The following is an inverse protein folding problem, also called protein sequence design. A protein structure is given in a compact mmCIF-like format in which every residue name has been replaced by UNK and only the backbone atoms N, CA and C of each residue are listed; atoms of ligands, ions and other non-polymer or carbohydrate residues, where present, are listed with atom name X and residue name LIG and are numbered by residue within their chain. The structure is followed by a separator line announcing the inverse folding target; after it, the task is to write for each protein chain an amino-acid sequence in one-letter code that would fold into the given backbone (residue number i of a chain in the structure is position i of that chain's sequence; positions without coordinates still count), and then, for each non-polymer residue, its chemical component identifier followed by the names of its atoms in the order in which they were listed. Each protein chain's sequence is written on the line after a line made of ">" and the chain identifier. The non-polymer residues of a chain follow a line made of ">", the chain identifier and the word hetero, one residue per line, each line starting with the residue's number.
data_IF_329420517209
#
_entry.id   IF_329420517209
#
_cell.length_a   1.000
_cell.length_b   1.000
_cell.length_c   1.000
_cell.angle_alpha   90.00
_cell.angle_beta   90.00
_cell.angle_gamma   90.00
#
_symmetry.space_group_name_H-M   'P 1'
#
loop_
_entity.id
_entity.type
_entity.pdbx_description
1 polymer ?
#
# COMPACT_ATOMS: atom_id res chain seq x y z
N UNK A 1 -3.89 10.95 28.83
CA UNK A 1 -4.79 10.32 28.95
C UNK A 1 -3.43 9.23 27.32
N UNK A 2 -3.70 8.10 27.00
CA UNK A 2 -3.29 7.47 26.30
C UNK A 2 -3.54 7.58 24.23
N UNK A 3 -2.57 7.25 23.85
CA UNK A 3 -2.78 7.30 22.38
C UNK A 3 -3.29 6.18 21.78
N UNK A 4 -3.93 5.99 20.37
CA UNK A 4 -4.53 4.90 20.24
C UNK A 4 -3.77 3.91 20.50
N UNK A 5 -2.19 4.18 19.95
CA UNK A 5 -1.42 3.23 19.64
C UNK A 5 -1.30 2.52 20.90
N UNK A 6 -0.95 3.51 22.27
CA UNK A 6 -1.17 2.33 23.55
C UNK A 6 -2.13 1.80 23.92
N UNK A 7 -3.08 2.15 23.37
CA UNK A 7 -4.81 1.55 24.22
C UNK A 7 -4.56 0.11 23.13
N UNK A 8 -3.93 -0.02 21.93
CA UNK A 8 -4.13 -1.38 21.19
C UNK A 8 -2.94 -2.12 21.84
N UNK A 9 -1.34 -1.62 21.73
CA UNK A 9 -0.22 -2.38 22.07
C UNK A 9 -0.51 -2.89 23.66
N UNK A 10 -1.23 -2.01 24.56
CA UNK A 10 -0.80 -2.01 25.82
C UNK A 10 -1.52 -3.55 25.98
N UNK A 11 -2.66 -3.67 25.39
CA UNK A 11 -4.02 -4.49 25.41
C UNK A 11 -3.24 -6.22 24.79
N UNK A 12 -2.24 -6.30 24.08
CA UNK A 12 -1.35 -6.77 23.52
C UNK A 12 -0.48 -7.40 24.28
N UNK A 13 0.21 -6.75 24.85
CA UNK A 13 1.78 -7.06 26.15
C UNK A 13 1.16 -8.14 26.51
N UNK A 14 2.04 -9.61 26.56
CA UNK A 14 1.96 -11.02 26.92
C UNK A 14 3.05 -10.66 28.19
N UNK A 15 4.06 -9.91 27.96
CA UNK A 15 5.18 -10.10 28.54
C UNK A 15 6.17 -9.00 28.67
N UNK A 16 6.29 -8.04 29.34
CA UNK A 16 7.49 -7.02 29.05
C UNK A 16 9.05 -7.72 29.87
N UNK A 17 10.31 -7.88 28.82
CA UNK A 17 11.35 -8.60 29.14
C UNK A 17 12.41 -7.43 29.83
N UNK A 18 12.74 -7.62 31.33
CA UNK A 18 13.51 -6.76 32.00
C UNK A 18 14.55 -6.28 30.80
N UNK A 19 14.60 -4.58 31.07
CA UNK A 19 15.61 -4.19 30.05
C UNK A 19 15.89 -4.69 28.52
N UNK A 20 14.55 -5.18 28.09
CA UNK A 20 14.76 -6.10 26.65
C UNK A 20 12.91 -5.62 26.03
N UNK A 21 13.19 -6.50 25.21
CA UNK A 21 11.91 -6.11 23.96
C UNK A 21 10.32 -6.66 24.89
N UNK A 22 9.17 -6.01 24.23
CA UNK A 22 8.13 -6.32 24.59
C UNK A 22 7.80 -8.14 23.61
N UNK A 23 6.88 -8.96 25.04
CA UNK A 23 6.61 -10.24 24.10
C UNK A 23 5.01 -9.26 24.02
N UNK A 24 4.73 -9.84 22.42
CA UNK A 24 3.15 -8.71 21.80
C UNK A 24 2.62 -9.91 21.00
N UNK A 25 1.62 -9.96 21.42
CA UNK A 25 0.57 -11.10 21.19
C UNK A 25 0.13 -10.81 20.06
N UNK A 26 -0.33 -11.43 18.71
CA UNK A 26 -0.51 -10.98 17.32
C UNK A 26 -1.63 -11.74 16.72
N UNK A 27 -2.94 -10.94 16.79
CA UNK A 27 -4.20 -11.32 16.54
C UNK A 27 -4.64 -12.01 14.74
N UNK A 28 -3.44 -11.82 14.24
CA UNK A 28 -3.65 -12.29 12.88
C UNK A 28 -2.07 -11.94 12.20
N UNK A 29 -1.97 -13.23 11.34
CA UNK A 29 -1.01 -13.13 10.47
C UNK A 29 -1.19 -13.48 8.85
N UNK A 30 -0.84 -12.74 8.59
CA UNK A 30 -0.71 -13.19 6.87
C UNK A 30 0.77 -13.43 6.07
N UNK A 31 0.34 -14.44 5.64
CA UNK A 31 1.55 -14.74 4.39
C UNK A 31 1.28 -15.09 3.51
N UNK A 32 2.59 -14.50 2.36
CA UNK A 32 2.47 -14.96 0.62
C UNK A 32 3.75 -15.85 0.64
N UNK A 33 3.94 -15.66 -0.73
CA UNK A 33 4.59 -17.22 -1.44
C UNK A 33 6.45 -16.99 -1.43
N UNK A 34 6.68 -15.51 -1.29
CA UNK A 34 7.66 -15.05 -1.19
C UNK A 34 8.84 -15.09 0.23
N UNK A 35 8.00 -14.50 1.01
CA UNK A 35 8.60 -14.47 2.42
C UNK A 35 8.11 -15.42 3.42
N UNK A 36 6.92 -16.70 3.40
CA UNK A 36 7.00 -17.27 4.06
C UNK A 36 7.66 -18.84 4.21
N UNK A 37 8.32 -19.49 3.27
CA UNK A 37 9.26 -20.28 2.61
C UNK A 37 10.04 -20.67 3.60
N UNK A 38 10.61 -20.21 3.96
CA UNK A 38 11.69 -20.14 4.91
C UNK A 38 11.16 -20.08 6.37
N UNK A 39 10.01 -19.60 6.72
CA UNK A 39 9.79 -19.81 8.17
C UNK A 39 8.55 -21.43 8.44
N UNK A 40 8.43 -21.60 7.22
CA UNK A 40 7.69 -22.88 7.11
C UNK A 40 8.77 -23.93 7.37
N UNK A 41 10.00 -24.39 6.39
CA UNK A 41 10.91 -24.94 6.29
C UNK A 41 11.76 -24.63 8.33
N UNK A 42 12.15 -23.53 8.77
CA UNK A 42 12.27 -23.86 9.98
C UNK A 42 11.24 -24.28 10.84
N UNK A 43 10.12 -24.10 11.04
CA UNK A 43 8.87 -25.01 12.04
C UNK A 43 9.24 -26.68 11.59
N UNK A 44 9.41 -26.96 10.24
CA UNK A 44 9.56 -28.49 10.11
C UNK A 44 11.13 -28.70 10.33
N UNK A 45 11.83 -27.84 10.40
CA UNK A 45 13.08 -28.29 11.15
C UNK A 45 13.36 -28.72 12.41
N UNK A 46 12.22 -27.88 13.64
CA UNK A 46 12.05 -27.95 14.79
C UNK A 46 10.84 -28.79 15.13
N UNK A 47 10.52 -29.55 14.17
CA UNK A 47 9.17 -30.35 14.68
C UNK A 47 8.01 -29.49 15.43
N UNK A 48 8.07 -28.04 15.08
CA UNK A 48 6.84 -27.54 15.29
C UNK A 48 5.45 -27.20 15.07
N UNK A 49 4.21 -27.12 15.22
CA UNK A 49 2.90 -27.16 14.92
C UNK A 49 2.45 -25.67 15.04
N UNK A 50 1.83 -24.93 14.07
CA UNK A 50 1.44 -23.82 14.01
C UNK A 50 0.21 -24.00 15.45
N UNK A 51 0.83 -22.59 16.29
CA UNK A 51 -0.46 -22.58 17.39
C UNK A 51 -1.99 -22.22 17.23
N UNK A 52 -2.08 -21.36 16.17
CA UNK A 52 -3.66 -20.76 15.77
C UNK A 52 -3.38 -21.06 14.30
N UNK A 53 -3.92 -21.89 13.74
CA UNK A 53 -3.75 -21.72 12.16
C UNK A 53 -5.22 -21.14 11.94
N UNK A 54 -6.28 -21.03 12.48
CA UNK A 54 -7.06 -20.38 12.31
C UNK A 54 -6.98 -18.73 12.33
N UNK A 55 -6.03 -18.13 12.79
CA UNK A 55 -5.24 -16.62 12.67
C UNK A 55 -4.67 -16.23 11.63
N UNK A 56 -4.11 -17.33 10.77
CA UNK A 56 -3.19 -17.20 9.67
C UNK A 56 -3.89 -17.61 8.56
N UNK A 57 -3.75 -16.94 7.54
CA UNK A 57 -4.55 -16.46 5.92
C UNK A 57 -2.97 -16.30 5.17
N UNK A 58 -3.15 -17.56 4.15
CA UNK A 58 -2.02 -17.37 2.96
C UNK A 58 -3.22 -17.12 1.64
N UNK A 59 -1.95 -16.15 0.71
CA UNK A 59 -2.28 -15.77 -0.22
C UNK A 59 -1.52 -15.43 -1.58
N UNK A 60 -1.18 -16.08 -2.36
CA UNK A 60 -0.15 -15.62 -3.57
C UNK A 60 -0.31 -14.06 -4.48
N UNK A 61 0.55 -13.39 -4.65
CA UNK A 61 0.33 -12.22 -4.89
C UNK A 61 1.28 -11.71 -5.71
N UNK A 62 2.88 -11.78 -5.14
CA UNK A 62 3.62 -11.28 -5.83
C UNK A 62 4.49 -12.59 -7.20
N UNK A 63 4.05 -13.36 -7.54
CA UNK A 63 4.65 -14.23 -8.30
C UNK A 63 3.30 -14.25 -9.18
N UNK A 64 1.83 -13.96 -8.94
CA UNK A 64 1.19 -14.40 -9.37
C UNK A 64 0.95 -13.53 -10.89
N UNK A 65 1.51 -14.49 -11.78
CA UNK A 65 0.71 -13.11 -13.42
C UNK A 65 -0.18 -12.73 -13.12
N UNK A 66 0.10 -11.76 -14.21
CA UNK A 66 -1.91 -10.93 -14.54
C UNK A 66 -2.34 -11.06 -15.53
N UNK A 67 -1.70 -12.19 -16.63
CA UNK A 67 -2.71 -12.91 -17.63
C UNK A 67 -2.65 -14.21 -17.52
N UNK A 68 -3.43 -14.81 -18.38
CA UNK A 68 -3.67 -16.32 -17.94
C UNK A 68 -3.35 -17.22 -16.63
N UNK A 69 -4.04 -16.55 -15.83
CA UNK A 69 -3.72 -17.28 -14.55
C UNK A 69 -4.48 -18.83 -14.51
N UNK A 70 -5.75 -18.95 -15.16
CA UNK A 70 -6.20 -20.58 -15.57
C UNK A 70 -5.11 -21.34 -15.97
N UNK A 71 -3.92 -20.86 -16.85
CA UNK A 71 -2.50 -21.79 -17.49
C UNK A 71 -1.64 -21.89 -16.30
N UNK A 72 -0.54 -22.92 -16.27
CA UNK A 72 0.17 -23.44 -16.12
C UNK A 72 1.19 -21.95 -15.82
N UNK A 73 1.74 -21.89 -14.75
CA UNK A 73 2.92 -20.35 -14.51
C UNK A 73 4.06 -20.98 -15.42
N UNK A 74 4.38 -20.52 -16.05
CA UNK A 74 5.66 -20.85 -17.05
C UNK A 74 7.40 -20.49 -16.51
N UNK A 75 6.90 -18.91 -15.84
CA UNK A 75 8.26 -19.13 -14.65
C UNK A 75 8.95 -19.85 -13.86
N UNK A 76 9.84 -20.81 -14.29
CA UNK A 76 9.94 -21.86 -12.97
C UNK A 76 10.28 -21.63 -11.38
N UNK A 77 10.55 -19.93 -11.59
CA UNK A 77 10.89 -19.44 -9.82
C UNK A 77 9.57 -19.18 -9.48
N UNK A 78 8.53 -18.48 -10.29
CA UNK A 78 7.60 -17.96 -9.66
C UNK A 78 6.44 -18.96 -9.09
N UNK A 79 6.48 -19.91 -10.46
CA UNK A 79 6.10 -21.24 -10.08
C UNK A 79 6.66 -22.18 -8.56
N UNK A 80 7.71 -22.17 -8.53
CA UNK A 80 8.26 -22.78 -7.56
C UNK A 80 7.78 -22.04 -6.18
N UNK A 81 7.60 -21.18 -6.16
CA UNK A 81 7.17 -20.39 -4.92
C UNK A 81 6.03 -20.24 -4.49
N UNK A 82 4.98 -20.57 -5.79
CA UNK A 82 3.73 -20.94 -5.73
C UNK A 82 3.16 -21.84 -5.01
N UNK A 83 3.98 -23.16 -6.44
CA UNK A 83 3.85 -24.65 -5.53
C UNK A 83 3.86 -24.60 -3.77
N UNK A 84 5.20 -24.20 -3.25
CA UNK A 84 5.99 -24.19 -2.39
C UNK A 84 4.27 -23.56 -1.30
N UNK A 85 3.96 -22.44 -1.21
CA UNK A 85 2.84 -22.06 -0.54
C UNK A 85 1.77 -23.09 -0.91
N UNK A 86 1.43 -23.47 -2.03
CA UNK A 86 0.26 -24.42 -1.74
C UNK A 86 0.35 -25.60 -0.75
N UNK A 87 1.92 -26.19 -1.19
CA UNK A 87 2.17 -27.13 -0.18
C UNK A 87 2.06 -27.04 1.32
N UNK A 88 3.01 -25.88 1.40
CA UNK A 88 2.44 -25.61 2.73
C UNK A 88 1.68 -25.31 3.65
N UNK A 89 0.41 -24.61 2.84
CA UNK A 89 -0.89 -24.67 3.37
C UNK A 89 -2.01 -26.26 3.61
N UNK A 90 -1.77 -26.70 2.77
CA UNK A 90 -1.77 -28.01 2.54
C UNK A 90 -1.70 -28.53 4.22
N UNK A 91 -0.01 -28.65 4.29
CA UNK A 91 0.18 -29.36 5.31
C UNK A 91 0.17 -28.53 6.67
N UNK A 92 0.32 -27.60 6.87
CA UNK A 92 -0.19 -27.06 8.05
C UNK A 92 -1.54 -26.94 8.65
N UNK A 93 -2.65 -26.85 7.89
CA UNK A 93 -4.00 -26.99 7.95
C UNK A 93 -4.21 -25.27 7.94
N UNK A 94 -3.49 -24.96 7.07
CA UNK A 94 -4.07 -22.84 6.79
C UNK A 94 -5.01 -22.47 5.81
N UNK A 95 -5.45 -21.92 6.14
CA UNK A 95 -6.57 -20.96 4.99
C UNK A 95 -5.80 -20.38 4.24
N UNK A 96 -6.08 -20.68 2.86
CA UNK A 96 -5.46 -20.07 1.83
C UNK A 96 -6.23 -19.77 0.63
N UNK A 97 -5.99 -18.73 0.07
CA UNK A 97 -7.03 -17.53 -0.87
C UNK A 97 -6.07 -18.21 -2.35
N UNK A 98 -6.36 -19.40 -2.93
CA UNK A 98 -5.68 -19.63 -4.02
C UNK A 98 -5.58 -18.83 -5.58
N UNK A 99 -4.30 -18.61 -5.93
CA UNK A 99 -4.12 -18.07 -7.30
C UNK A 99 -5.52 -18.50 -8.27
N UNK A 100 -6.51 -17.44 -8.86
CA UNK A 100 -7.24 -17.64 -10.12
C UNK A 100 -8.72 -17.68 -9.14
N UNK A 101 -8.63 -18.00 -7.76
CA UNK A 101 -10.05 -18.20 -7.21
C UNK A 101 -10.85 -16.74 -7.27
N UNK A 102 -11.81 -17.02 -6.70
CA UNK A 102 -12.83 -15.62 -6.57
C UNK A 102 -12.65 -14.98 -5.66
N UNK A 103 -11.48 -15.35 -4.19
CA UNK A 103 -11.46 -14.75 -3.10
C UNK A 103 -9.58 -14.49 -3.24
N UNK A 104 -8.78 -14.66 -4.39
CA UNK A 104 -7.33 -14.35 -4.56
C UNK A 104 -7.21 -12.73 -4.59
N UNK A 105 -6.33 -12.23 -4.57
CA UNK A 105 -5.41 -11.07 -4.73
C UNK A 105 -4.53 -10.77 -3.90
N UNK A 106 -4.31 -9.25 -4.16
CA UNK A 106 -2.91 -8.65 -3.22
C UNK A 106 -3.33 -8.78 -1.69
N UNK A 107 -2.67 -9.45 -0.56
CA UNK A 107 -3.08 -9.54 1.04
C UNK A 107 -3.58 -8.25 1.25
N UNK A 108 -2.65 -7.41 1.09
CA UNK A 108 -3.26 -6.12 1.18
C UNK A 108 -4.68 -5.41 1.19
N UNK A 109 -5.38 -5.76 0.19
CA UNK A 109 -6.90 -5.41 -0.42
C UNK A 109 -7.31 -6.61 -0.28
N UNK A 110 -7.24 -7.75 -0.32
CA UNK A 110 -7.99 -8.90 0.58
C UNK A 110 -8.60 -8.74 1.84
N UNK A 111 -7.19 -8.62 2.33
CA UNK A 111 -7.32 -8.55 3.92
C UNK A 111 -8.30 -7.82 4.43
N UNK A 112 -8.55 -6.57 4.09
CA UNK A 112 -9.83 -5.58 4.50
C UNK A 112 -10.72 -5.67 3.83
N UNK A 113 -10.69 -6.55 2.77
CA UNK A 113 -12.06 -6.80 1.62
C UNK A 113 -13.32 -7.97 2.38
N UNK A 114 -11.92 -8.67 2.78
CA UNK A 114 -13.27 -9.42 3.72
C UNK A 114 -13.35 -9.69 4.86
N UNK A 115 -13.23 -8.64 5.43
CA UNK A 115 -13.04 -8.31 6.88
C UNK A 115 -12.38 -8.90 7.75
N UNK A 116 -10.97 -9.29 7.51
CA UNK A 116 -9.94 -10.44 8.11
C UNK A 116 -8.82 -8.89 9.05
N UNK A 117 -8.91 -7.83 8.44
CA UNK A 117 -8.62 -6.71 9.40
C UNK A 117 -9.27 -5.61 9.96
N UNK A 118 -9.46 -6.06 11.39
CA UNK A 118 -10.21 -5.19 11.82
C UNK A 118 -9.95 -4.35 13.16
N UNK A 119 -10.63 -3.12 13.41
CA UNK A 119 -9.52 -2.30 14.62
C UNK A 119 -9.47 -3.34 16.14
N UNK A 120 -8.40 -2.42 16.51
CA UNK A 120 -8.04 -2.42 17.96
C UNK A 120 -6.60 -4.00 17.62
N UNK A 121 -7.04 -4.81 16.22
CA UNK A 121 -5.43 -5.87 16.02
C UNK A 121 -4.47 -5.58 16.11
N UNK A 122 -4.13 -6.67 16.43
CA UNK A 122 -2.36 -6.41 15.86
C UNK A 122 -1.91 -7.40 14.52
N UNK A 123 -1.77 -6.82 13.90
CA UNK A 123 -1.55 -7.74 12.44
C UNK A 123 -0.09 -7.73 12.04
N UNK A 124 0.50 -8.51 11.66
CA UNK A 124 1.81 -8.70 10.95
C UNK A 124 1.79 -9.76 9.46
N UNK A 125 2.90 -9.48 8.85
CA UNK A 125 3.03 -9.98 7.49
C UNK A 125 4.57 -9.81 7.07
N UNK A 126 4.89 -10.71 6.73
CA UNK A 126 6.19 -10.59 5.79
C UNK A 126 6.82 -9.55 4.59
N UNK A 127 5.80 -8.76 4.86
CA UNK A 127 5.85 -7.58 3.72
C UNK A 127 5.43 -6.40 4.42
N UNK A 128 6.69 -5.18 3.90
CA UNK A 128 6.36 -4.40 4.77
C UNK A 128 4.82 -3.25 4.56
N UNK A 129 4.59 -3.47 3.64
CA UNK A 129 3.19 -2.47 2.98
C UNK A 129 2.13 -3.26 4.34
N UNK A 130 2.30 -4.06 5.27
CA UNK A 130 1.06 -4.64 6.11
C UNK A 130 0.65 -3.32 6.74
N UNK A 131 1.31 -2.00 6.94
CA UNK A 131 1.00 -1.04 7.30
C UNK A 131 -0.56 -0.36 7.13
N UNK A 132 -0.42 -1.03 5.62
CA UNK A 132 -2.10 -0.72 4.81
C UNK A 132 -3.18 -1.10 6.10
N UNK A 133 -3.05 -2.21 6.58
CA UNK A 133 -4.23 -2.70 7.66
C UNK A 133 -4.65 -1.55 8.78
N UNK A 134 -3.92 -0.38 8.75
CA UNK A 134 -3.23 0.72 9.80
C UNK A 134 -4.82 1.26 9.77
N UNK A 135 -4.60 1.73 8.55
CA UNK A 135 -6.46 2.04 7.95
C UNK A 135 -7.70 1.80 8.49
N UNK A 136 -7.69 0.47 9.28
CA UNK A 136 -8.83 0.02 9.80
C UNK A 136 -8.55 0.52 11.03
N UNK A 137 -7.88 0.96 11.66
CA UNK A 137 -7.76 0.78 12.95
C UNK A 137 -6.77 0.04 14.14
N UNK A 138 -5.99 -0.68 13.15
CA UNK A 138 -5.16 -2.37 13.69
C UNK A 138 -3.74 -1.31 13.91
N UNK A 139 -3.02 -1.75 14.94
CA UNK A 139 -1.23 -2.17 14.57
C UNK A 139 -0.94 -3.11 13.71
N UNK A 140 -0.72 -2.71 13.00
CA UNK A 140 -0.19 -3.42 11.85
C UNK A 140 1.17 -3.17 11.07
N UNK A 141 2.31 -3.71 10.73
CA UNK A 141 3.52 -3.89 10.46
C UNK A 141 4.26 -5.03 9.78
N UNK A 142 5.21 -4.59 9.18
CA UNK A 142 5.73 -5.85 8.18
C UNK A 142 7.00 -6.35 9.35
N UNK A 143 7.51 -7.63 9.29
CA UNK A 143 8.12 -8.85 9.68
C UNK A 143 9.35 -9.34 8.68
N UNK A 144 10.45 -9.78 9.83
CA UNK A 144 11.49 -10.66 9.17
C UNK A 144 10.48 -11.90 9.04
N UNK A 145 11.53 -12.70 7.86
CA UNK A 145 10.90 -14.04 7.92
C UNK A 145 10.67 -14.98 9.36
N UNK A 146 12.36 -15.13 10.29
CA UNK A 146 12.07 -15.28 11.43
C UNK A 146 10.85 -14.99 12.45
N UNK A 147 10.94 -13.91 12.08
CA UNK A 147 9.47 -13.24 12.93
C UNK A 147 8.31 -13.77 12.77
N UNK A 148 8.09 -14.32 11.43
CA UNK A 148 6.49 -14.95 10.64
C UNK A 148 6.70 -16.54 11.29
N UNK A 149 8.29 -17.47 11.57
CA UNK A 149 8.00 -18.72 12.40
C UNK A 149 7.77 -18.14 13.66
N UNK A 150 8.43 -17.43 13.80
CA UNK A 150 8.00 -16.96 15.55
C UNK A 150 6.60 -17.15 15.71
N UNK A 151 5.49 -16.03 15.27
CA UNK A 151 4.48 -15.94 15.32
C UNK A 151 3.32 -17.60 14.77
N UNK A 152 4.10 -18.07 13.96
CA UNK A 152 3.39 -19.24 13.59
C UNK A 152 3.58 -20.27 14.49
N UNK A 153 4.82 -20.08 15.32
CA UNK A 153 4.84 -21.26 16.46
C UNK A 153 4.18 -21.00 17.86
N UNK A 154 4.00 -19.65 17.89
CA UNK A 154 3.76 -19.13 19.23
C UNK A 154 2.53 -17.94 19.47
N UNK A 155 1.72 -17.54 18.28
CA UNK A 155 1.34 -16.20 18.19
C UNK A 155 1.73 -15.24 18.60
N UNK A 156 2.82 -14.78 19.11
CA UNK A 156 3.63 -13.83 19.83
C UNK A 156 5.28 -13.58 18.96
N UNK A 157 5.32 -11.84 19.29
CA UNK A 157 6.94 -11.67 19.00
C UNK A 157 7.29 -11.11 19.93
N UNK A 158 8.35 -10.84 19.61
CA UNK A 158 9.47 -9.54 20.77
C UNK A 158 9.64 -7.82 19.59
N UNK A 159 9.50 -7.73 20.32
CA UNK A 159 9.31 -6.08 19.88
C UNK A 159 9.57 -4.98 20.67
N UNK A 160 10.46 -3.89 20.05
CA UNK A 160 10.73 -3.29 20.93
C UNK A 160 9.30 -1.62 20.87
N UNK A 161 8.50 -1.01 21.51
CA UNK A 161 7.41 -0.21 21.14
C UNK A 161 8.03 1.03 20.56
N UNK A 162 8.01 0.77 19.38
CA UNK A 162 7.61 2.32 18.81
C UNK A 162 7.78 3.64 19.40
N UNK A 163 8.38 4.82 19.02
CA UNK A 163 7.61 5.94 19.68
C UNK A 163 6.51 6.20 18.77
N UNK A 164 5.83 7.49 19.87
CA UNK A 164 4.65 7.73 18.71
C UNK A 164 4.12 9.34 18.20
N UNK A 165 3.98 9.29 16.98
CA UNK A 165 4.07 10.29 15.83
C UNK A 165 2.19 10.92 15.66
N UNK A 166 2.09 12.26 15.70
CA UNK A 166 0.86 12.38 15.27
C UNK A 166 0.91 12.82 13.84
N UNK A 167 0.17 13.00 12.70
CA UNK A 167 0.33 14.11 11.67
C UNK A 167 -1.20 14.38 11.14
N UNK A 168 -1.59 15.52 11.59
CA UNK A 168 -2.76 16.29 11.32
C UNK A 168 -2.83 16.96 9.93
N UNK A 169 -3.80 16.48 9.23
CA UNK A 169 -3.93 16.98 8.24
C UNK A 169 -5.28 17.81 7.78
N UNK A 170 -5.34 19.29 8.24
CA UNK A 170 -6.78 20.15 8.37
C UNK A 170 -6.85 20.69 7.02
N UNK A 171 -7.96 21.75 6.83
CA UNK A 171 -8.77 22.21 5.79
C UNK A 171 -9.44 21.07 4.63
N UNK A 172 -9.00 21.53 3.24
CA UNK A 172 -9.83 20.75 2.34
C UNK A 172 -8.76 20.61 1.24
N UNK A 173 -8.62 19.31 0.68
CA UNK A 173 -8.07 19.04 -0.63
C UNK A 173 -8.88 19.53 -1.91
N UNK A 174 -7.78 20.10 -2.74
CA UNK A 174 -8.18 21.20 -3.74
C UNK A 174 -8.68 19.94 -4.89
N UNK A 175 -9.07 20.37 -5.77
CA UNK A 175 -9.79 19.64 -7.12
C UNK A 175 -8.06 19.24 -7.23
N UNK A 176 -9.09 17.28 -8.08
CA UNK A 176 -7.63 16.47 -8.59
C UNK A 176 -6.79 16.22 -7.55
N UNK A 177 -6.78 16.51 -6.01
CA UNK A 177 -5.90 15.91 -5.24
C UNK A 177 -6.61 14.24 -4.39
N UNK A 178 -5.73 13.78 -4.38
CA UNK A 178 -6.30 12.30 -3.85
C UNK A 178 -5.03 12.22 -2.65
N UNK A 179 -5.64 10.94 -1.72
CA UNK A 179 -4.44 10.10 -0.79
C UNK A 179 -3.16 9.97 -0.93
N UNK A 180 -3.39 9.85 -2.54
CA UNK A 180 -1.72 9.31 -3.07
C UNK A 180 -0.77 10.84 -3.56
N UNK A 181 -1.42 11.49 -3.52
CA UNK A 181 -1.31 13.37 -3.61
C UNK A 181 -0.25 13.76 -2.04
N UNK A 182 -1.69 13.45 -1.32
CA UNK A 182 -1.36 13.76 0.27
C UNK A 182 -0.09 13.37 0.88
N UNK A 183 0.39 11.43 0.43
CA UNK A 183 1.03 10.40 0.61
C UNK A 183 2.79 10.97 0.23
N UNK A 184 2.08 11.66 -0.88
CA UNK A 184 3.84 12.00 -1.84
C UNK A 184 3.49 13.42 -1.19
N UNK A 185 3.03 14.14 -0.78
CA UNK A 185 3.19 15.47 -0.10
C UNK A 185 4.22 15.51 0.63
N UNK A 186 3.40 14.48 1.88
CA UNK A 186 4.04 14.47 3.27
C UNK A 186 5.35 14.04 2.84
N UNK A 187 5.82 12.78 2.25
CA UNK A 187 6.99 12.36 1.93
C UNK A 187 7.58 13.18 1.46
N UNK A 188 7.50 14.26 0.54
CA UNK A 188 8.40 15.54 0.27
C UNK A 188 8.99 16.06 1.30
N UNK A 189 7.85 16.49 2.65
CA UNK A 189 8.64 17.27 3.53
C UNK A 189 9.10 16.68 4.57
N UNK A 190 8.57 15.28 4.65
CA UNK A 190 9.33 14.64 6.14
C UNK A 190 11.16 13.25 5.66
N UNK A 191 10.86 13.23 3.93
CA UNK A 191 11.71 12.37 3.19
C UNK A 191 11.27 11.03 3.64
N UNK A 192 12.91 10.18 3.35
CA UNK A 192 12.17 8.66 3.62
C UNK A 192 12.14 8.23 4.65
N UNK A 193 12.81 9.01 5.59
CA UNK A 193 13.46 9.02 6.91
C UNK A 193 12.42 9.64 8.21
N UNK A 194 12.02 10.24 7.67
CA UNK A 194 11.06 11.50 8.73
C UNK A 194 10.20 10.66 9.97
N UNK A 195 9.96 9.54 9.45
CA UNK A 195 9.06 9.28 10.69
C UNK A 195 9.79 7.31 10.98
N UNK A 196 11.13 7.39 10.99
CA UNK A 196 12.21 6.52 11.76
C UNK A 196 11.56 6.31 12.96
N UNK A 197 11.47 4.94 13.32
CA UNK A 197 11.03 4.98 14.64
C UNK A 197 10.22 5.26 15.35
N UNK A 198 9.13 5.74 14.74
CA UNK A 198 7.68 6.12 15.27
C UNK A 198 6.86 5.43 14.31
N UNK A 199 5.49 4.80 15.24
CA UNK A 199 4.33 4.79 14.62
C UNK A 199 3.32 6.08 14.63
N UNK A 200 2.82 6.25 13.52
CA UNK A 200 2.10 7.41 12.90
C UNK A 200 0.96 6.89 12.91
N UNK A 201 -0.04 8.03 13.98
CA UNK A 201 -1.94 8.28 13.87
C UNK A 201 -1.59 9.56 12.62
N UNK A 202 -2.68 9.48 11.84
CA UNK A 202 -3.26 10.44 11.09
C UNK A 202 -4.40 10.45 11.44
N UNK A 203 -3.93 12.24 11.23
CA UNK A 203 -5.44 12.70 11.95
C UNK A 203 -5.87 14.17 11.26
N UNK A 204 -7.43 14.65 11.75
CA UNK A 204 -7.54 16.16 11.08
C UNK A 204 -8.61 15.74 10.38
N UNK A 205 -9.14 16.71 9.44
CA UNK A 205 -10.02 16.91 9.38
C UNK A 205 -10.67 15.89 7.76
N UNK A 206 -8.99 16.14 6.59
CA UNK A 206 -8.98 16.05 5.83
C UNK A 206 -8.57 13.92 5.57
N UNK A 207 -8.32 13.81 6.77
CA UNK A 207 -7.88 12.15 7.00
C UNK A 207 -9.55 11.82 7.55
N UNK A 208 -10.56 12.22 8.18
CA UNK A 208 -11.44 12.14 8.50
C UNK A 208 -12.56 11.97 7.50
N UNK A 209 -12.30 13.42 6.26
CA UNK A 209 -13.09 13.30 5.26
C UNK A 209 -12.52 12.12 4.25
N UNK A 210 -11.56 11.44 3.91
CA UNK A 210 -11.60 10.35 3.38
C UNK A 210 -11.56 9.17 3.47
N UNK A 211 -12.20 8.35 1.90
CA UNK A 211 -12.46 7.36 1.89
C UNK A 211 -12.12 6.06 2.83
N UNK A 212 -12.43 4.69 2.82
CA UNK A 212 -11.48 4.14 3.33
C UNK A 212 -10.11 3.41 2.50
N UNK A 213 -10.21 3.64 1.36
CA UNK A 213 -9.81 3.17 0.60
C UNK A 213 -8.62 4.25 -0.02
N UNK A 214 -8.80 5.35 0.45
CA UNK A 214 -8.07 6.75 0.71
C UNK A 214 -6.96 6.70 1.48
N UNK A 215 -7.30 6.59 3.03
CA UNK A 215 -6.80 5.43 4.20
C UNK A 215 -6.17 5.15 4.37
N UNK A 216 -6.43 3.04 3.66
CA UNK A 216 -5.80 2.70 2.75
C UNK A 216 -4.26 3.07 2.05
N UNK A 217 -4.87 3.78 1.25
CA UNK A 217 -3.72 4.24 0.22
C UNK A 217 -2.41 5.03 1.08
N UNK A 218 -3.18 5.88 2.75
CA UNK A 218 -2.39 7.16 3.42
C UNK A 218 -1.64 5.91 3.99
N UNK A 219 -1.88 5.10 4.85
CA UNK A 219 -1.01 3.91 5.81
C UNK A 219 -0.50 2.92 4.92
N UNK A 220 -0.43 3.02 3.39
CA UNK A 220 0.36 1.76 3.12
C UNK A 220 1.70 2.44 2.93
N UNK A 221 1.75 4.10 2.61
CA UNK A 221 2.74 4.40 2.26
C UNK A 221 3.33 5.21 3.68
N UNK A 222 2.88 4.89 4.46
CA UNK A 222 3.66 5.18 5.72
C UNK A 222 5.00 4.71 6.12
N UNK A 223 5.37 3.44 5.37
CA UNK A 223 6.84 3.02 5.52
C UNK A 223 7.79 3.04 5.02
N UNK A 224 7.34 4.47 3.82
CA UNK A 224 7.99 4.81 2.44
C UNK A 224 8.64 6.45 3.43
N UNK A 225 8.16 6.77 4.37
CA UNK A 225 8.79 7.93 5.73
C UNK A 225 9.63 6.97 6.17
N UNK A 226 9.77 6.26 6.73
CA UNK A 226 10.71 4.78 7.62
C UNK A 226 9.74 4.40 8.25
N UNK A 227 8.60 4.99 8.38
CA UNK A 227 7.36 4.60 9.52
C UNK A 227 7.92 3.34 10.22
N UNK A 228 7.17 2.56 11.49
CA UNK A 228 7.25 1.28 11.61
C UNK A 228 5.51 0.58 10.89
N UNK A 229 4.85 2.21 11.01
CA UNK A 229 3.45 1.60 10.59
C UNK A 229 2.60 2.92 10.81
N UNK A 230 1.62 2.84 10.16
CA UNK A 230 0.32 4.22 10.20
C UNK A 230 -0.84 4.01 10.36
N UNK A 231 -1.88 4.29 10.93
CA UNK A 231 -3.07 4.02 10.82
C UNK A 231 -4.02 5.54 11.44
N UNK A 232 -5.54 5.16 11.18
CA UNK A 232 -6.35 6.00 11.78
C UNK A 232 -7.49 5.63 12.58
N UNK A 233 -7.40 6.44 13.37
CA UNK A 233 -8.67 5.71 14.39
C UNK A 233 -9.71 6.02 13.56
N UNK A 234 -10.54 4.18 14.32
CA UNK A 234 -12.22 3.99 13.60
C UNK A 234 -12.56 4.66 13.86
N UNK A 235 -14.08 5.00 12.73
CA UNK A 235 -15.03 5.97 12.78
C UNK A 235 -16.08 5.38 11.91
N UNK A 236 -17.30 5.65 11.83
CA UNK A 236 -18.16 5.30 11.12
C UNK A 236 -17.42 4.86 9.61
N UNK A 237 -17.12 5.77 9.04
CA UNK A 237 -16.51 5.59 7.74
C UNK A 237 -15.62 4.00 7.32
N UNK A 238 -15.30 3.56 9.00
CA UNK A 238 -13.92 2.57 8.89
C UNK A 238 -15.35 1.33 9.12
N UNK A 239 -16.74 2.19 10.07
CA UNK A 239 -18.15 0.85 10.25
C UNK A 239 -18.40 0.31 9.00
N UNK A 240 -18.76 1.29 8.64
CA UNK A 240 -19.83 0.62 7.11
C UNK A 240 -18.90 0.01 6.52
N UNK A 241 -17.40 0.44 6.30
CA UNK A 241 -16.69 -0.72 5.50
C UNK A 241 -16.60 -1.87 5.85
N UNK A 242 -16.67 -2.11 6.66
CA UNK A 242 -16.64 -3.66 7.74
C UNK A 242 -17.96 -4.29 7.62
N UNK A 243 -19.02 -3.76 7.60
CA UNK A 243 -20.33 -4.21 8.01
C UNK A 243 -20.66 -5.32 6.92
N UNK A 244 -21.14 -6.13 7.36
CA UNK A 244 -21.56 -7.35 6.07
C UNK A 244 -20.58 -7.73 5.50
N UNK A 245 -19.23 -7.42 5.72
CA UNK A 245 -18.16 -8.61 4.79
C UNK A 245 -17.79 -9.85 5.83
N UNK A 246 -16.97 -10.99 4.62
CA UNK A 246 -17.68 -12.36 5.16
C UNK A 246 -16.79 -12.81 6.74
N UNK A 247 -16.16 -12.31 6.68
CA UNK A 247 -15.16 -12.72 8.28
C UNK A 247 -15.49 -11.36 9.57
N UNK A 248 -16.28 -10.07 9.09
CA UNK A 248 -16.80 -9.29 10.23
C UNK A 248 -17.81 -10.13 11.32
N UNK A 249 -17.60 -9.20 12.23
CA UNK A 249 -18.45 -9.91 13.20
C UNK A 249 -20.05 -9.62 12.82
N UNK A 250 -21.06 -10.63 13.23
CA UNK A 250 -22.02 -10.41 12.79
C UNK A 250 -23.13 -10.49 14.19
N UNK A 251 -24.66 -9.89 13.27
CA UNK A 251 -25.70 -10.04 15.02
C UNK A 251 -25.40 -9.25 15.87
N UNK A 252 -25.26 -9.63 17.23
CA UNK A 252 -25.04 -9.30 18.49
C UNK A 252 -23.37 -8.96 18.63
N UNK A 253 -22.60 -9.53 18.27
CA UNK A 253 -21.03 -9.37 18.36
C UNK A 253 -20.65 -8.36 17.39
N UNK A 254 -21.21 -7.94 16.00
CA UNK A 254 -20.99 -6.95 15.93
C UNK A 254 -21.28 -5.90 16.21
N UNK A 255 -22.67 -5.83 17.02
CA UNK A 255 -22.88 -4.06 17.93
C UNK A 255 -21.78 -4.48 19.29
N UNK A 256 -21.20 -5.12 19.97
CA UNK A 256 -20.00 -5.25 20.63
C UNK A 256 -19.32 -4.99 20.25
N UNK A 257 -18.38 -5.40 19.40
CA UNK A 257 -17.42 -4.86 18.60
C UNK A 257 -17.72 -3.15 17.91
N UNK A 258 -18.48 -2.49 17.66
CA UNK A 258 -18.21 -0.90 16.86
C UNK A 258 -18.79 -0.42 18.44
N UNK A 259 -19.74 -0.99 19.58
CA UNK A 259 -19.19 -0.54 21.08
C UNK A 259 -17.79 -0.40 21.49
N UNK A 260 -17.14 -1.04 21.16
CA UNK A 260 -15.69 -1.34 21.55
C UNK A 260 -14.78 -0.28 20.45
N UNK A 261 -15.07 -0.48 19.41
CA UNK A 261 -14.08 0.24 18.24
C UNK A 261 -14.06 1.46 18.37
N UNK A 262 -15.31 2.76 19.25
CA UNK A 262 -16.06 3.21 19.47
C UNK A 262 -14.84 4.15 20.69
N UNK A 263 -14.18 2.99 21.27
CA UNK A 263 -13.37 3.60 22.28
C UNK A 263 -11.95 3.52 21.88
N UNK A 264 -11.34 3.04 20.46
CA UNK A 264 -10.55 2.91 20.41
C UNK A 264 -9.81 4.56 19.80
N UNK A 265 -9.80 5.43 20.03
CA UNK A 265 -9.17 7.09 19.63
C UNK A 265 -8.48 7.42 20.72
N UNK A 266 -7.27 8.24 20.17
CA UNK A 266 -6.79 8.86 21.63
C UNK A 266 -7.05 9.78 21.74
N UNK A 267 -6.96 10.11 23.03
CA UNK A 267 -7.61 11.43 24.26
C UNK A 267 -7.48 12.86 23.95
N UNK A 268 -7.91 13.58 23.94
CA UNK A 268 -8.13 14.91 23.53
C UNK A 268 -6.49 14.99 24.18
N UNK A 269 -6.29 14.70 25.34
CA UNK A 269 -5.45 15.10 25.95
C UNK A 269 -4.01 13.92 26.04
N UNK A 270 -4.12 13.37 24.82
CA UNK A 270 -2.69 12.32 24.40
C UNK A 270 -1.58 13.35 24.41
N UNK A 271 -0.20 12.46 24.71
CA UNK A 271 0.82 13.23 24.44
C UNK A 271 1.86 12.35 23.53
N UNK A 272 2.26 12.81 22.29
CA UNK A 272 2.85 12.14 21.54
C UNK A 272 3.86 12.59 21.38
N UNK A 273 5.25 11.32 21.11
CA UNK A 273 6.52 12.19 20.72
C UNK A 273 7.23 12.96 20.08
N UNK A 274 5.85 13.08 18.86
CA UNK A 274 6.29 13.90 17.74
C UNK A 274 4.50 14.02 17.31
N UNK A 275 4.24 15.64 17.02
CA UNK A 275 3.36 15.97 16.19
C UNK A 275 3.84 17.06 15.57
N UNK A 276 2.84 16.87 14.01
CA UNK A 276 3.19 18.01 13.08
C UNK A 276 1.70 18.10 12.25
N UNK A 277 1.55 19.40 11.82
CA UNK A 277 0.43 20.04 11.18
C UNK A 277 0.71 20.08 10.09
N UNK A 278 -0.36 19.68 8.99
CA UNK A 278 -0.14 20.33 7.51
C UNK A 278 -1.47 20.78 7.14
N UNK A 279 -1.65 21.63 6.58
CA UNK A 279 -3.04 22.22 5.35
C UNK A 279 -3.14 21.54 3.94
N UNK A 280 -4.32 20.81 4.03
CA UNK A 280 -4.94 19.93 2.99
C UNK A 280 -4.71 21.06 1.12
N UNK A 281 -5.30 22.39 1.90
CA UNK A 281 -4.60 23.33 1.08
C UNK A 281 -3.87 23.67 0.20
N UNK A 282 -2.32 23.14 0.59
CA UNK A 282 -1.00 23.24 0.42
C UNK A 282 -0.81 22.49 -0.66
N UNK A 283 -1.50 21.12 -0.61
CA UNK A 283 -1.93 19.79 -1.56
C UNK A 283 -1.87 20.00 -2.88
N UNK A 284 -1.38 20.51 -4.06
CA UNK A 284 -1.56 19.89 -5.53
C UNK A 284 -1.35 18.59 -6.11
N UNK A 285 -2.03 17.65 -6.72
CA UNK A 285 -1.16 16.66 -8.01
C UNK A 285 0.18 16.41 -7.79
N UNK A 286 0.39 15.42 -7.59
CA UNK A 286 2.17 15.06 -7.59
C UNK A 286 2.21 14.80 -8.35
N UNK A 287 3.38 14.61 -8.28
CA UNK A 287 4.33 13.80 -9.10
C UNK A 287 6.43 13.45 -8.47
N UNK A 288 6.75 12.16 -8.61
CA UNK A 288 8.29 12.11 -8.27
C UNK A 288 9.07 12.66 -9.49
N UNK A 289 10.24 12.88 -9.26
CA UNK A 289 11.35 13.30 -10.19
C UNK A 289 12.93 12.63 -10.12
N UNK A 290 13.14 11.97 -9.17
CA UNK A 290 13.93 11.14 -8.78
C UNK A 290 13.80 9.52 -8.44
N UNK A 291 14.80 8.91 -7.17
CA UNK A 291 14.60 7.70 -7.48
C UNK A 291 14.15 6.87 -5.71
N UNK A 292 13.35 8.38 -5.44
CA UNK A 292 12.94 7.25 -3.92
C UNK A 292 11.97 8.11 -3.61
N UNK A 293 10.52 8.37 -3.16
CA UNK A 293 9.05 8.86 -2.95
C UNK A 293 9.49 9.97 -2.53
N UNK A 294 10.57 10.61 -1.60
CA UNK A 294 10.49 11.43 -0.79
C UNK A 294 11.44 12.75 -2.01
N UNK A 295 11.26 12.19 -3.06
CA UNK A 295 12.03 13.07 -4.54
C UNK A 295 10.42 13.77 -5.31
N UNK A 296 9.78 14.24 -4.69
CA UNK A 296 8.39 14.54 -5.44
C UNK A 296 7.94 15.87 -4.90
N UNK A 297 7.52 16.19 -6.08
CA UNK A 297 7.18 17.91 -6.17
C UNK A 297 5.71 17.63 -6.36
N UNK A 298 4.96 18.99 -7.20
CA UNK A 298 3.82 19.70 -7.34
C UNK A 298 3.65 19.11 -9.05
N UNK A 299 2.68 19.24 -9.59
CA UNK A 299 2.92 18.80 -10.72
C UNK A 299 2.42 20.05 -11.67
N UNK A 300 2.75 21.19 -11.24
CA UNK A 300 3.52 22.31 -11.42
C UNK A 300 4.19 22.89 -11.70
N UNK A 301 4.65 22.32 -10.45
CA UNK A 301 6.54 22.67 -10.02
C UNK A 301 7.66 21.98 -10.94
N UNK A 302 8.81 22.49 -10.62
CA UNK A 302 10.10 22.23 -11.27
C UNK A 302 10.82 21.10 -10.72
N UNK A 303 12.11 20.63 -11.13
CA UNK A 303 12.79 19.90 -10.29
C UNK A 303 13.54 20.91 -9.46
N UNK A 304 14.17 20.97 -8.32
CA UNK A 304 15.01 21.50 -7.56
C UNK A 304 15.96 21.63 -8.25
N UNK A 305 16.54 23.03 -7.73
CA UNK A 305 17.72 23.62 -8.08
C UNK A 305 19.11 23.01 -7.38
N UNK A 306 19.95 23.09 -7.69
CA UNK A 306 21.54 22.15 -6.74
C UNK A 306 21.40 23.49 -5.25
N UNK A 307 21.40 24.80 -5.64
CA UNK A 307 21.02 25.75 -3.90
C UNK A 307 20.07 25.70 -3.64
N UNK A 308 19.06 24.63 -3.38
CA UNK A 308 17.74 23.91 -2.51
C UNK A 308 18.65 23.16 -1.87
N UNK A 309 19.41 22.57 -2.22
CA UNK A 309 19.71 20.56 -1.85
C UNK A 309 21.00 20.85 -0.93
N UNK A 310 20.58 20.50 0.32
CA UNK A 310 21.89 20.58 1.58
C UNK A 310 23.19 19.43 0.52
N UNK A 311 24.60 20.47 1.06
CA UNK A 311 25.50 19.92 0.48
C UNK A 311 25.99 18.31 1.03
N UNK A 312 25.80 17.62 1.69
CA UNK A 312 25.21 16.35 1.89
C UNK A 312 24.47 15.59 0.91
N UNK A 313 22.96 16.11 0.52
CA UNK A 313 22.32 15.46 -0.47
C UNK A 313 22.76 15.86 -1.66
N UNK A 314 23.80 16.47 -2.54
CA UNK A 314 23.83 16.89 -3.81
C UNK A 314 23.96 15.58 -4.69
N UNK A 315 25.29 15.19 -4.52
CA UNK A 315 25.65 13.63 -4.82
C UNK A 315 24.89 12.81 -5.20
N UNK A 316 24.32 12.43 -3.86
CA UNK A 316 22.26 11.42 -4.32
C UNK A 316 21.49 12.13 -5.14
N UNK A 317 21.41 13.12 -4.99
CA UNK A 317 20.31 13.97 -6.03
C UNK A 317 20.67 13.86 -7.49
N UNK A 318 22.04 14.40 -7.37
CA UNK A 318 22.27 14.13 -8.88
C UNK A 318 22.23 12.97 -9.91
N UNK A 319 22.86 11.72 -8.98
CA UNK A 319 22.70 10.68 -9.04
C UNK A 319 21.31 10.32 -9.55
N UNK A 320 20.76 10.14 -8.73
CA UNK A 320 18.82 10.50 -9.30
C UNK A 320 18.44 11.31 -10.32
N UNK A 321 18.69 12.37 -10.36
CA UNK A 321 18.61 13.22 -12.05
C UNK A 321 19.31 12.58 -13.00
N UNK A 322 20.00 11.57 -12.95
CA UNK A 322 21.07 11.11 -13.90
C UNK A 322 20.18 9.97 -14.85
N UNK A 323 20.22 8.74 -13.58
CA UNK A 323 19.53 8.06 -13.64
C UNK A 323 17.74 8.34 -14.24
N UNK A 324 17.03 9.41 -13.75
CA UNK A 324 15.94 9.54 -15.11
C UNK A 324 16.02 10.43 -15.78
N UNK A 325 16.86 11.13 -16.09
CA UNK A 325 17.35 11.43 -17.58
C UNK A 325 16.56 13.25 -17.19
N UNK A 326 17.10 13.50 -15.78
CA UNK A 326 15.97 15.03 -15.33
C UNK A 326 17.49 15.85 -14.86
N UNK A 327 17.27 17.23 -15.18
CA UNK A 327 17.73 18.41 -15.10
C UNK A 327 17.14 19.32 -13.82
N UNK A 328 17.75 19.91 -12.81
CA UNK A 328 18.03 20.33 -11.69
C UNK A 328 16.86 22.18 -12.73
N UNK A 329 15.98 22.15 -12.29
CA UNK A 329 15.20 23.42 -12.43
C UNK A 329 14.36 23.17 -13.46
N UNK A 330 14.29 21.54 -14.20
CA UNK A 330 13.03 21.19 -15.37
C UNK A 330 12.09 21.13 -14.85
N UNK A 331 10.97 21.37 -15.65
CA UNK A 331 9.70 21.16 -15.63
C UNK A 331 9.21 19.96 -16.69
N UNK A 332 8.58 19.30 -15.67
CA UNK A 332 8.62 17.45 -15.83
C UNK A 332 7.04 17.99 -16.51
N UNK A 333 5.91 18.58 -16.52
CA UNK A 333 4.74 19.02 -17.17
C UNK A 333 5.03 18.42 -18.79
N UNK A 334 4.26 18.16 -19.33
CA UNK A 334 4.57 17.56 -21.21
C UNK A 334 5.61 16.86 -21.26
N UNK A 335 6.72 16.28 -20.35
CA UNK A 335 7.39 15.66 -20.40
C UNK A 335 7.18 14.09 -21.49
N UNK A 336 7.46 13.00 -21.81
CA UNK A 336 6.78 12.01 -23.13
C UNK A 336 6.76 11.67 -21.78
N UNK A 337 5.86 10.21 -21.51
CA UNK A 337 5.73 8.95 -21.43
C UNK A 337 5.28 7.49 -22.13
N UNK A 338 5.89 6.74 -21.46
CA UNK A 338 5.76 5.29 -22.31
C UNK A 338 5.19 4.30 -22.04
N UNK A 339 4.73 4.30 -20.56
CA UNK A 339 4.01 3.56 -19.85
C UNK A 339 3.16 4.14 -18.81
N UNK A 340 2.14 3.53 -18.78
CA UNK A 340 1.17 4.19 -17.32
C UNK A 340 1.08 2.76 -16.66
N UNK A 341 0.94 2.66 -15.14
CA UNK A 341 0.42 1.48 -14.36
C UNK A 341 -0.30 1.98 -13.24
N UNK A 342 -1.72 1.32 -13.48
CA UNK A 342 -2.51 1.99 -12.24
C UNK A 342 -2.93 0.18 -11.93
N UNK A 343 -2.57 0.23 -10.46
CA UNK A 343 -2.71 -1.08 -9.23
C UNK A 343 -1.86 -1.01 -8.33
N UNK A 344 -1.31 -1.93 -8.12
CA UNK A 344 -0.63 -2.48 -6.41
C UNK A 344 -1.67 -1.94 -5.23
N UNK A 345 -1.18 -2.54 -4.07
CA UNK A 345 -1.65 -2.09 -2.74
C UNK A 345 -2.19 -0.75 -2.34
N UNK A 346 -1.70 0.19 -2.66
CA UNK A 346 -1.60 1.21 -2.91
C UNK A 346 -2.93 1.63 -3.64
N UNK A 347 -2.91 1.62 -4.67
CA UNK A 347 -3.87 2.10 -5.71
C UNK A 347 -4.64 0.75 -6.53
N UNK A 348 -5.12 -0.16 -6.40
CA UNK A 348 -5.72 -1.17 -6.77
C UNK A 348 -7.16 -1.62 -6.56
N UNK A 349 -7.68 -0.42 -6.02
CA UNK A 349 -8.99 -0.48 -5.21
C UNK A 349 -10.53 -0.45 -5.95
N UNK A 350 -11.41 -0.57 -6.05
CA UNK A 350 -12.35 0.54 -7.00
C UNK A 350 -12.38 1.59 -7.14
N UNK A 351 -12.18 2.58 -6.53
CA UNK A 351 -12.13 3.85 -6.17
C UNK A 351 -10.99 4.72 -7.27
N UNK A 352 -9.56 3.65 -7.12
CA UNK A 352 -9.13 4.25 -8.16
C UNK A 352 -9.38 4.07 -9.76
N UNK A 353 -9.96 2.98 -10.09
CA UNK A 353 -10.67 3.12 -11.26
C UNK A 353 -11.73 3.51 -11.51
N UNK A 354 -12.63 4.07 -10.61
CA UNK A 354 -13.47 4.97 -10.89
C UNK A 354 -12.58 6.18 -10.98
N UNK A 355 -11.90 6.69 -10.44
CA UNK A 355 -10.99 7.94 -10.77
C UNK A 355 -10.34 8.31 -12.08
N UNK A 356 -9.67 7.06 -12.16
CA UNK A 356 -9.23 6.45 -13.59
C UNK A 356 -9.86 6.50 -14.50
N UNK A 357 -10.82 6.10 -15.13
CA UNK A 357 -12.63 5.72 -15.79
C UNK A 357 -12.88 7.57 -15.95
N UNK A 358 -12.85 8.35 -14.53
CA UNK A 358 -13.75 9.67 -14.73
C UNK A 358 -13.01 10.10 -15.82
N UNK A 359 -11.48 10.14 -15.71
CA UNK A 359 -10.44 11.22 -16.46
C UNK A 359 -10.27 10.95 -18.32
N UNK A 360 -10.60 9.13 -18.38
CA UNK A 360 -10.72 8.88 -19.60
C UNK A 360 -11.94 8.42 -20.72
N UNK A 361 -13.07 8.75 -19.55
CA UNK A 361 -14.46 8.72 -20.23
C UNK A 361 -14.58 9.65 -21.56
N UNK A 362 -15.14 9.21 -22.71
CA UNK A 362 -14.94 9.47 -23.87
C UNK A 362 -13.69 10.31 -24.59
N UNK A 363 -12.65 9.58 -24.24
CA UNK A 363 -11.34 10.06 -24.69
C UNK A 363 -10.78 8.79 -24.88
N UNK A 364 -9.56 9.28 -25.95
CA UNK A 364 -8.85 8.07 -26.16
C UNK A 364 -7.41 7.74 -25.34
N UNK A 365 -6.89 6.64 -25.59
CA UNK A 365 -4.96 6.02 -25.03
C UNK A 365 -4.37 6.59 -25.85
N UNK A 366 -3.31 7.65 -24.97
CA UNK A 366 -2.20 7.99 -26.50
C UNK A 366 -2.15 6.96 -27.00
N UNK A 367 -1.57 7.44 -28.09
CA UNK A 367 -0.91 5.99 -29.46
C UNK A 367 0.53 5.52 -28.49
N UNK A 368 1.30 6.21 -28.25
CA UNK A 368 2.62 6.04 -27.37
C UNK A 368 2.58 5.16 -26.55
N UNK A 369 1.01 5.05 -25.45
CA UNK A 369 1.08 4.67 -24.19
C UNK A 369 0.58 2.95 -24.36
N UNK A 370 1.85 2.42 -23.56
CA UNK A 370 1.03 0.95 -22.91
C UNK A 370 0.51 0.97 -21.54
N UNK A 371 -0.46 0.56 -21.81
CA UNK A 371 -1.23 1.02 -20.20
C UNK A 371 -1.36 -0.40 -19.85
N UNK A 372 -1.22 -0.62 -18.15
CA UNK A 372 -1.35 -1.58 -17.07
C UNK A 372 -2.37 -1.38 -16.34
N UNK A 373 -3.54 -1.80 -16.43
CA UNK A 373 -4.06 -1.53 -15.18
C UNK A 373 -4.90 -2.87 -14.45
N UNK A 374 -4.50 -2.93 -13.05
CA UNK A 374 -4.34 -4.37 -12.56
C UNK A 374 -5.28 -4.35 -11.60
N UNK A 375 -6.11 -4.82 -11.47
CA UNK A 375 -7.29 -5.01 -10.23
C UNK A 375 -6.33 -5.87 -8.78
N UNK A 376 -6.61 -4.61 -7.73
CA UNK A 376 -5.94 -5.19 -6.75
C UNK A 376 -6.47 -6.60 -6.17
N UNK A 377 -7.78 -7.02 -6.80
CA UNK A 377 -8.70 -8.74 -6.23
C UNK A 377 -9.22 -8.91 -7.20
N UNK A 378 -9.60 -10.19 -7.38
CA UNK A 378 -10.89 -10.75 -8.19
C UNK A 378 -12.51 -9.69 -7.63
N UNK A 379 -12.43 -9.50 -6.35
CA UNK A 379 -13.53 -8.70 -5.77
C UNK A 379 -13.34 -7.39 -6.64
N UNK A 380 -12.48 -6.96 -7.21
CA UNK A 380 -12.51 -5.31 -7.63
C UNK A 380 -12.82 -5.69 -9.35
N UNK A 381 -12.14 -6.18 -9.87
CA UNK A 381 -12.29 -7.00 -11.08
C UNK A 381 -13.91 -6.77 -11.34
N UNK A 382 -14.40 -7.52 -10.37
CA UNK A 382 -15.81 -7.90 -10.18
C UNK A 382 -16.42 -6.60 -10.20
N UNK A 383 -16.42 -5.71 -9.32
CA UNK A 383 -16.60 -4.57 -8.95
C UNK A 383 -16.74 -3.57 -10.46
N UNK A 384 -15.90 -3.37 -11.24
CA UNK A 384 -14.94 -2.89 -12.25
C UNK A 384 -16.45 -3.11 -13.09
N UNK A 385 -16.75 -4.65 -13.56
CA UNK A 385 -18.00 -5.24 -14.32
C UNK A 385 -18.79 -4.79 -14.18
N UNK A 386 -19.51 -5.03 -13.07
CA UNK A 386 -20.81 -4.48 -12.33
C UNK A 386 -21.31 -3.03 -12.50
N UNK A 387 -20.34 -2.00 -12.63
CA UNK A 387 -20.00 -0.86 -12.40
C UNK A 387 -19.81 -0.43 -14.21
N UNK A 388 -19.58 -1.74 -15.14
CA UNK A 388 -19.32 -0.90 -16.27
C UNK A 388 -18.22 -0.13 -16.87
N UNK A 389 -17.29 0.01 -15.57
CA UNK A 389 -16.01 0.76 -16.03
C UNK A 389 -15.25 0.00 -17.08
N UNK A 390 -15.38 -1.26 -17.08
CA UNK A 390 -14.50 -1.94 -18.22
C UNK A 390 -14.75 -1.73 -18.89
N UNK A 391 -16.26 -1.48 -19.32
CA UNK A 391 -16.67 -0.38 -21.27
C UNK A 391 -16.07 0.51 -21.64
N UNK A 392 -16.05 1.58 -20.18
CA UNK A 392 -15.62 2.92 -20.55
C UNK A 392 -13.90 2.85 -20.86
N UNK A 393 -13.90 1.69 -19.97
CA UNK A 393 -11.64 1.69 -20.28
C UNK A 393 -11.43 1.17 -21.71
N UNK A 394 -12.70 -0.02 -22.03
CA UNK A 394 -12.33 -0.69 -23.38
C UNK A 394 -12.46 0.35 -24.53
N UNK A 395 -13.55 1.39 -24.03
CA UNK A 395 -14.05 1.96 -25.23
C UNK A 395 -13.06 3.15 -24.96
N UNK A 396 -11.84 3.94 -24.39
CA UNK A 396 -10.92 4.46 -24.23
C UNK A 396 -9.62 3.76 -24.63
N UNK A 397 -9.50 2.40 -25.29
CA UNK A 397 -8.82 1.97 -25.55
C UNK A 397 -8.06 0.92 -24.86
N UNK A 398 -8.37 1.04 -23.23
CA UNK A 398 -7.47 0.04 -22.47
C UNK A 398 -7.86 -1.16 -22.33
N UNK A 399 -6.85 -2.29 -21.56
CA UNK A 399 -7.27 -3.37 -21.78
C UNK A 399 -7.24 -3.85 -20.15
N UNK A 400 -8.06 -4.15 -18.84
CA UNK A 400 -8.17 -4.62 -17.83
C UNK A 400 -7.03 -6.18 -17.95
N UNK A 401 -6.40 -5.87 -16.81
CA UNK A 401 -5.32 -7.31 -16.83
C UNK A 401 -5.86 -8.17 -15.13
N UNK A 402 -5.56 -9.16 -15.51
CA UNK A 402 -5.87 -10.18 -13.76
C UNK A 402 -5.03 -9.49 -12.61
N UNK A 403 -5.76 -9.91 -11.15
CA UNK A 403 -5.63 -9.40 -10.04
C UNK A 403 -4.12 -9.99 -9.86
N UNK A 404 -3.65 -8.74 -9.63
CA UNK A 404 -1.61 -9.21 -8.63
C UNK A 404 -1.00 -7.85 -8.61
N UNK A 405 0.44 -8.39 -8.14
CA UNK A 405 0.89 -6.87 -7.99
C UNK A 405 1.54 -6.68 -9.20
N UNK A 406 1.85 -7.36 -10.14
CA UNK A 406 2.72 -7.06 -11.47
C UNK A 406 3.80 -6.26 -11.08
N UNK A 407 3.88 -4.82 -12.62
CA UNK A 407 4.64 -4.16 -12.43
C UNK A 407 5.55 -3.37 -10.82
N UNK A 408 4.35 -3.29 -10.14
CA UNK A 408 4.97 -2.56 -9.05
C UNK A 408 6.42 -3.45 -8.50
N UNK A 409 6.15 -4.55 -8.16
CA UNK A 409 7.64 -5.31 -7.74
C UNK A 409 8.67 -5.91 -9.26
N UNK A 410 7.42 -5.76 -9.92
CA UNK A 410 8.09 -7.29 -11.26
C UNK A 410 9.07 -8.06 -11.00
N UNK A 411 8.28 -8.88 -10.15
CA UNK A 411 9.14 -10.39 -9.75
C UNK A 411 8.38 -11.41 -10.80
N UNK A 412 7.13 -11.25 -11.47
CA UNK A 412 6.54 -11.95 -12.59
C UNK A 412 7.05 -11.55 -13.98
N UNK A 413 6.53 -11.64 -15.21
CA UNK A 413 6.74 -11.37 -16.67
C UNK A 413 6.49 -9.65 -16.85
N UNK A 414 5.77 -8.97 -15.96
CA UNK A 414 5.28 -8.07 -16.40
C UNK A 414 6.14 -6.83 -15.83
N UNK A 415 7.63 -6.57 -16.88
CA UNK A 415 8.73 -5.74 -16.40
C UNK A 415 8.86 -4.92 -17.39
N UNK A 416 8.38 -3.67 -17.15
CA UNK A 416 8.82 -2.15 -17.83
C UNK A 416 10.17 -1.90 -18.47
N UNK A 417 10.41 -2.10 -20.02
CA UNK A 417 12.01 -2.20 -20.51
C UNK A 417 12.48 -0.98 -20.04
N UNK A 418 13.86 -1.26 -20.41
CA UNK A 418 15.11 -0.47 -20.08
C UNK A 418 15.03 1.17 -20.94
N UNK A 419 15.26 2.19 -20.21
CA UNK A 419 15.13 3.38 -20.77
C UNK A 419 13.45 4.27 -20.95
N UNK A 420 12.69 3.53 -20.84
CA UNK A 420 11.21 3.78 -20.81
C UNK A 420 11.10 4.13 -19.68
N UNK A 421 9.62 5.72 -19.38
CA UNK A 421 9.29 6.15 -18.64
C UNK A 421 7.87 5.81 -18.02
N UNK A 422 7.22 5.61 -16.72
CA UNK A 422 6.30 4.92 -16.36
C UNK A 422 5.98 5.69 -15.44
N UNK A 423 4.15 6.21 -15.44
CA UNK A 423 3.79 6.58 -14.53
C UNK A 423 2.54 5.94 -13.88
N UNK A 424 3.29 5.87 -12.58
CA UNK A 424 2.59 4.70 -12.07
C UNK A 424 2.07 5.07 -10.56
N UNK A 425 1.14 4.23 -10.57
CA UNK A 425 0.36 4.48 -8.73
C UNK A 425 1.15 3.47 -7.92
N UNK A 426 2.01 2.63 -7.88
CA UNK A 426 2.87 2.12 -6.96
C UNK A 426 3.61 2.34 -6.10
N UNK A 427 3.71 2.10 -5.29
CA UNK A 427 4.42 2.45 -4.02
C UNK A 427 5.90 3.15 -3.70
N UNK A 428 6.85 2.47 -4.78
CA UNK A 428 8.30 2.66 -4.95
C UNK A 428 9.02 3.36 -6.03
N UNK A 429 9.48 3.70 -6.12
CA UNK A 429 10.07 4.03 -7.86
C UNK A 429 11.77 4.22 -7.59
N UNK A 430 12.52 3.11 -6.81
CA UNK A 430 14.44 3.06 -6.77
C UNK A 430 14.45 2.66 -8.47
N UNK A 431 15.92 2.72 -8.71
CA UNK A 431 16.21 1.89 -9.72
C UNK A 431 15.83 0.68 -10.07
N UNK A 432 15.59 1.08 -11.25
CA UNK A 432 14.86 -0.42 -11.56
C UNK A 432 13.61 -1.46 -11.16
N UNK A 433 12.78 -0.52 -10.21
CA UNK A 433 11.77 -1.34 -9.40
C UNK A 433 10.98 -2.16 -10.40
N UNK A 434 10.88 -1.08 -11.43
CA UNK A 434 9.16 -2.05 -12.62
C UNK A 434 10.10 -2.57 -13.61
N UNK A 435 11.24 -2.94 -13.49
CA UNK A 435 12.09 -3.42 -14.81
C UNK A 435 13.42 -3.22 -14.37
N UNK A 436 14.71 -3.73 -15.00
CA UNK A 436 16.09 -3.12 -15.12
C UNK A 436 16.10 -2.09 -16.33
N UNK A 437 16.55 -0.94 -15.29
CA UNK A 437 16.48 0.36 -15.97
C UNK A 437 14.91 1.36 -16.86
N UNK A 438 14.12 0.57 -15.81
CA UNK A 438 12.97 1.32 -15.98
C UNK A 438 13.13 2.39 -15.23
N UNK A 439 12.43 3.52 -15.45
CA UNK A 439 11.92 5.21 -14.99
C UNK A 439 10.14 5.25 -14.45
N UNK A 440 10.47 5.19 -13.31
CA UNK A 440 9.32 4.98 -12.74
C UNK A 440 8.89 6.35 -12.08
N UNK A 441 8.11 6.88 -12.25
CA UNK A 441 7.28 8.51 -11.63
C UNK A 441 5.90 8.07 -10.88
N UNK A 442 5.95 8.46 -9.28
CA UNK A 442 4.91 7.93 -8.70
C UNK A 442 3.89 9.06 -8.78
N UNK A 443 3.18 8.53 -9.14
CA UNK A 443 1.26 9.83 -9.07
C UNK A 443 0.10 9.34 -8.32
N UNK A 444 -0.70 9.63 -8.72
CA UNK A 444 -2.08 9.29 -8.25
C UNK A 444 -2.75 9.08 -9.44
N UNK A 445 -3.86 8.20 -9.02
CA UNK A 445 -4.68 7.69 -10.16
C UNK A 445 -5.60 8.73 -11.49
N UNK A 446 -5.44 9.70 -11.05
CA UNK A 446 -6.03 10.53 -11.91
C UNK A 446 -4.99 11.48 -12.71
N UNK A 447 -3.65 11.40 -11.89
CA UNK A 447 -2.38 11.71 -12.80
C UNK A 447 -1.74 10.98 -13.78
N UNK A 448 -1.69 9.40 -13.46
CA UNK A 448 -1.94 8.31 -14.28
C UNK A 448 -2.55 8.59 -15.64
N UNK A 449 -4.00 8.53 -15.18
CA UNK A 449 -5.29 8.52 -16.47
C UNK A 449 -5.05 9.54 -17.42
N UNK A 450 -4.17 11.10 -16.74
CA UNK A 450 -4.29 12.30 -17.42
C UNK A 450 -2.94 11.93 -18.71
N UNK A 451 -1.80 11.16 -18.26
CA UNK A 451 -0.90 11.51 -18.81
C UNK A 451 -1.40 10.02 -20.11
N UNK A 452 -1.77 9.05 -19.51
CA UNK A 452 -2.18 8.26 -20.62
C UNK A 452 -3.48 8.32 -21.29
N UNK A 453 -3.73 9.67 -21.58
CA UNK A 453 -5.17 10.11 -22.87
C UNK A 453 -3.71 11.21 -23.44
N UNK A 454 -3.30 12.01 -22.32
CA UNK A 454 -2.59 12.79 -23.26
C UNK A 454 -0.76 12.39 -24.11
N UNK A 455 -0.27 11.13 -23.40
CA UNK A 455 0.92 10.95 -23.84
C UNK A 455 2.25 10.98 -23.32
N UNK A 456 1.43 12.55 -22.07
CA UNK A 456 3.05 13.12 -21.29
C UNK A 456 2.68 13.41 -19.84
N UNK A 457 3.40 13.93 -19.25
CA UNK A 457 2.98 13.95 -17.69
C UNK A 457 2.02 15.13 -17.94
N UNK A 458 0.93 15.42 -17.55
CA UNK A 458 -0.55 16.03 -17.55
C UNK A 458 -0.68 16.14 -16.09
N UNK A 459 -1.39 17.66 -15.91
CA UNK A 459 -2.25 17.93 -14.68
C UNK A 459 -3.33 17.48 -15.03
N UNK A 460 -3.90 17.04 -13.96
CA UNK A 460 -5.12 16.24 -14.48
C UNK A 460 -6.12 17.02 -14.66
N UNK A 461 -6.46 18.42 -13.85
CA UNK A 461 -7.49 19.66 -13.64
C UNK A 461 -7.59 19.71 -15.21
N UNK A 462 -6.26 19.64 -16.13
CA UNK A 462 -7.08 20.49 -17.47
C UNK A 462 -7.66 19.07 -17.92
N UNK A 463 -8.39 17.85 -17.90
CA UNK A 463 -9.22 17.11 -18.24
C UNK A 463 -10.41 16.79 -17.54
N UNK A 464 -10.42 17.76 -16.37
CA UNK A 464 -11.73 17.25 -15.28
C UNK A 464 -12.55 18.33 -15.64
#
# INVERSE_FOLDING_TARGET
>A
MNTLFDKIWDKHVVQMVDDGPTQLYIDRLYCHEVTSPQAFDGMRQRGLKCFRPDKIYCMPDHNTPTHDQDKPVEDPVSKKQLDALDKNCEEFGLTEFKMFSKDNGIIHVVGPEKGLSLPGMTIVCGDSHTSTHGAMGAVAFGIGTSEVEMVMASQCILQQKPKSMRININGKLGKGVTAKDVALYLMSKLTTSGATGYFVEYAGQVVRDMSMEGRLTLCNLSIEMGARGGFVAPDETTFEYIKGREYAPKGADWDKAVEYWKTLKSGDDAVFDKELNFDGADIEPRITYGTNPGMGIGITGSVPTLDKIDENGKASFLKSLDYMGFKPGEKLAGHKVDYVFLGACTNGRIEDFRAFASIVKGKKKADNITAWLVPGSWLVDKQIREEGLDKVLEEAGFAIRQPGCSACLAMNDDKIPAGTYSVSTSNRNFEGRQGPGSRTILASPLVAAAAAVTGVITDPRELM
#
